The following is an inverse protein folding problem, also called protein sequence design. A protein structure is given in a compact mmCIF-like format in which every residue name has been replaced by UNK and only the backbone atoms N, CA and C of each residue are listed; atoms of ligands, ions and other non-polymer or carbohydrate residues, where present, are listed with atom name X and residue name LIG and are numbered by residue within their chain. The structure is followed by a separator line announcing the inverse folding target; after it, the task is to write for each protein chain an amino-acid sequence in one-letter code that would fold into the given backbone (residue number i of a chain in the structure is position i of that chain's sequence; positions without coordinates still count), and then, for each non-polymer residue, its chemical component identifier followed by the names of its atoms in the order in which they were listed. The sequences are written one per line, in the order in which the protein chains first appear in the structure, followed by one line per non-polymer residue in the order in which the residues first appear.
data_IF_588891816499
#
_entry.id   IF_588891816499
#
_cell.length_a   1.000
_cell.length_b   1.000
_cell.length_c   1.000
_cell.angle_alpha   90.00
_cell.angle_beta   90.00
_cell.angle_gamma   90.00
#
_symmetry.space_group_name_H-M   'P 1'
#
loop_
_entity.id
_entity.type
_entity.pdbx_description
1 polymer ?
#
# COMPACT_ATOMS: atom_id res chain seq x y z
N UNK A 1 4.11 -8.47 -14.83
CA UNK A 1 5.20 -7.19 -13.68
C UNK A 1 6.37 -7.74 -13.41
N UNK A 2 7.22 -7.10 -13.40
CA UNK A 2 8.49 -8.17 -13.00
C UNK A 2 8.53 -8.27 -11.70
N UNK A 3 8.17 -7.29 -10.65
CA UNK A 3 7.86 -7.59 -9.14
C UNK A 3 6.63 -8.36 -8.65
N UNK A 4 5.56 -8.77 -9.64
CA UNK A 4 4.09 -8.87 -8.68
C UNK A 4 4.43 -10.69 -9.12
N UNK A 5 3.96 -10.86 -7.49
CA UNK A 5 4.14 -12.83 -7.39
C UNK A 5 3.16 -13.05 -7.55
N UNK A 6 2.48 -14.74 -7.60
CA UNK A 6 1.46 -14.79 -7.48
C UNK A 6 0.79 -14.95 -6.14
N UNK A 7 1.47 -14.73 -4.92
CA UNK A 7 1.22 -14.61 -3.68
C UNK A 7 1.17 -13.13 -3.40
N UNK A 8 0.59 -12.47 -4.22
CA UNK A 8 0.81 -10.69 -4.19
C UNK A 8 -1.05 -10.34 -3.42
N UNK A 9 -0.47 -8.87 -2.31
CA UNK A 9 -1.46 -8.13 -1.95
C UNK A 9 -1.87 -7.21 -2.24
N UNK A 10 -2.67 -6.38 -2.16
CA UNK A 10 -3.01 -5.30 -2.86
C UNK A 10 -3.98 -4.62 -1.82
N UNK A 11 -3.89 -3.44 -0.76
CA UNK A 11 -4.73 -3.35 0.23
C UNK A 11 -5.32 -2.01 -0.74
N UNK A 12 -5.48 -1.19 -1.78
CA UNK A 12 -6.05 -0.32 -2.66
C UNK A 12 -6.53 -0.70 -3.67
N UNK A 13 -6.98 -2.29 -4.23
CA UNK A 13 -7.42 -2.87 -5.31
C UNK A 13 -7.92 -1.95 -5.90
N UNK A 14 -8.77 -1.76 -6.13
CA UNK A 14 -10.95 -1.30 -6.89
C UNK A 14 -10.83 -1.83 -7.18
N UNK A 15 -10.68 -2.60 -8.44
CA UNK A 15 -11.30 -3.25 -9.77
C UNK A 15 -10.28 -4.27 -10.06
N UNK A 16 -8.75 -4.02 -9.78
CA UNK A 16 -7.60 -4.71 -9.77
C UNK A 16 -7.99 -6.33 -8.85
N UNK A 17 -7.73 -6.89 -10.14
CA UNK A 17 -7.25 -9.09 -9.98
C UNK A 17 -5.99 -9.03 -9.79
N UNK A 18 -5.04 -8.23 -10.01
CA UNK A 18 -3.82 -8.66 -10.60
C UNK A 18 -3.11 -9.45 -9.13
N UNK A 19 -3.79 -8.77 -8.07
CA UNK A 19 -2.83 -9.42 -6.91
C UNK A 19 -3.94 -10.73 -5.92
N UNK A 20 -3.42 -11.60 -5.46
CA UNK A 20 -3.84 -13.07 -4.48
C UNK A 20 -4.90 -12.36 -3.64
N UNK A 21 -4.64 -11.19 -2.83
CA UNK A 21 -5.26 -10.92 -1.84
C UNK A 21 -5.74 -9.82 -2.22
N UNK A 22 -7.08 -8.66 -2.08
CA UNK A 22 -7.44 -7.49 -2.87
C UNK A 22 -8.38 -7.07 -1.91
N UNK A 23 -7.87 -5.87 -1.52
CA UNK A 23 -8.92 -5.27 -0.44
C UNK A 23 -9.49 -3.37 -0.65
N UNK A 24 -10.20 -3.37 -0.58
CA UNK A 24 -11.00 -1.63 -1.22
C UNK A 24 -11.99 -1.46 -0.27
N UNK A 25 -11.86 -0.02 0.50
CA UNK A 25 -12.95 0.58 0.98
C UNK A 25 -14.48 0.21 0.24
N UNK A 26 -14.42 0.83 -1.06
CA UNK A 26 -15.48 0.93 -1.70
C UNK A 26 -16.23 -0.69 -2.05
N UNK A 27 -17.24 -1.05 -1.49
CA UNK A 27 -18.04 -2.60 -1.46
C UNK A 27 -18.45 -2.84 -2.82
N UNK A 28 -18.54 -1.91 -3.90
CA UNK A 28 -18.95 -2.09 -5.46
C UNK A 28 -17.65 -2.63 -6.12
N UNK A 29 -16.87 -2.46 -5.14
CA UNK A 29 -15.32 -3.07 -6.19
C UNK A 29 -15.51 -4.66 -6.54
N UNK A 30 -14.67 -4.99 -7.29
CA UNK A 30 -13.79 -6.89 -7.62
C UNK A 30 -12.99 -6.90 -6.46
N UNK A 31 -12.53 -6.02 -5.52
CA UNK A 31 -11.57 -6.26 -4.41
C UNK A 31 -12.74 -7.96 -3.36
N UNK A 32 -11.62 -8.67 -2.81
CA UNK A 32 -12.18 -9.93 -2.14
C UNK A 32 -12.87 -9.14 -0.87
N UNK A 33 -11.82 -8.31 -0.28
CA UNK A 33 -11.86 -7.20 1.41
C UNK A 33 -12.78 -6.13 0.72
N UNK A 34 -13.73 -5.77 2.10
CA UNK A 34 -13.66 -4.46 2.38
C UNK A 34 -13.86 -3.60 3.29
N UNK A 35 -12.66 -3.58 3.56
CA UNK A 35 -12.84 -2.32 4.92
C UNK A 35 -11.66 -1.92 4.84
N UNK A 36 -10.87 -0.70 5.59
CA UNK A 36 -9.92 0.04 5.99
C UNK A 36 -8.57 -0.51 5.81
N UNK A 37 -8.04 0.15 4.90
CA UNK A 37 -6.55 -0.30 4.50
C UNK A 37 -6.32 -1.14 5.97
N UNK A 38 -5.59 -0.25 6.80
CA UNK A 38 -4.71 -0.49 7.94
C UNK A 38 -5.46 -1.76 8.63
N UNK A 39 -7.19 -1.94 8.58
CA UNK A 39 -6.78 -2.88 9.32
C UNK A 39 -6.86 -3.95 8.53
N UNK A 40 -7.32 -4.15 7.35
CA UNK A 40 -6.92 -4.95 6.41
C UNK A 40 -5.92 -5.69 6.57
N UNK A 41 -4.83 -4.67 6.49
CA UNK A 41 -3.61 -5.32 6.38
C UNK A 41 -3.12 -5.86 8.22
N UNK A 42 -3.83 -4.95 9.17
CA UNK A 42 -3.10 -5.84 10.35
C UNK A 42 -3.67 -6.87 10.42
N UNK A 43 -5.13 -7.26 10.22
CA UNK A 43 -5.88 -8.43 9.77
C UNK A 43 -4.82 -10.02 9.48
N UNK A 44 -4.58 -9.61 7.98
CA UNK A 44 -3.74 -10.02 7.29
C UNK A 44 -2.51 -10.60 8.28
N UNK A 45 -1.64 -9.78 8.76
CA UNK A 45 -0.63 -10.06 9.56
C UNK A 45 -0.84 -10.72 10.71
N UNK A 46 -2.16 -10.25 11.83
CA UNK A 46 -2.34 -10.99 12.49
C UNK A 46 -2.90 -12.70 12.26
N UNK A 47 -3.20 -12.99 11.13
CA UNK A 47 -3.27 -14.33 10.71
C UNK A 47 -1.92 -14.60 9.96
N UNK A 48 -0.66 -14.44 10.54
CA UNK A 48 0.27 -14.54 10.07
C UNK A 48 0.67 -14.92 8.28
N UNK A 49 -0.28 -14.41 7.89
CA UNK A 49 0.04 -14.64 5.93
C UNK A 49 1.22 -13.47 5.66
N UNK A 50 1.65 -14.00 4.63
CA UNK A 50 2.73 -13.67 4.43
C UNK A 50 2.90 -13.59 2.80
N UNK A 51 3.49 -12.17 1.85
CA UNK A 51 3.86 -11.92 0.78
C UNK A 51 4.42 -11.43 0.16
N UNK A 52 5.01 -12.52 -0.91
CA UNK A 52 6.30 -11.86 -1.66
C UNK A 52 6.06 -10.99 -2.39
N UNK A 53 5.39 -10.23 -2.81
CA UNK A 53 5.14 -8.80 -3.12
C UNK A 53 4.03 -8.22 -2.26
N UNK A 54 3.81 -6.83 -2.27
CA UNK A 54 2.98 -6.08 -2.23
C UNK A 54 2.54 -5.01 -2.89
N UNK A 55 1.41 -4.77 -3.19
CA UNK A 55 1.39 -3.23 -4.11
C UNK A 55 0.70 -2.35 -3.22
N UNK A 56 0.97 -1.35 -3.28
CA UNK A 56 0.36 0.04 -2.12
C UNK A 56 0.48 1.32 -3.22
N UNK A 57 -0.92 1.44 -3.28
CA UNK A 57 -1.39 2.53 -4.43
C UNK A 57 -2.02 3.16 -3.46
N UNK A 58 -2.02 3.90 -2.44
CA UNK A 58 -2.82 5.19 -1.90
C UNK A 58 -3.41 6.10 -2.57
N UNK A 59 -4.50 6.76 -1.92
CA UNK A 59 -4.96 7.84 -2.35
C UNK A 59 -4.14 8.84 -2.01
N UNK A 60 -3.46 10.12 -3.01
CA UNK A 60 -1.99 10.51 -3.03
C UNK A 60 -2.32 11.78 -2.18
N UNK A 61 -3.81 12.20 -1.89
CA UNK A 61 -3.80 13.32 -0.91
C UNK A 61 -4.80 13.44 -0.35
N UNK A 62 -5.44 14.38 0.55
CA UNK A 62 -6.49 14.66 1.22
C UNK A 62 -7.97 14.75 0.65
N UNK A 63 -8.15 15.21 -0.34
CA UNK A 63 -9.05 15.52 -1.35
C UNK A 63 -9.33 14.33 -1.74
N UNK A 64 -8.34 13.42 -2.71
CA UNK A 64 -8.41 11.74 -2.91
C UNK A 64 -9.03 11.00 -1.66
N UNK A 65 -8.91 11.26 -0.52
CA UNK A 65 -9.06 10.49 0.39
C UNK A 65 -10.53 11.17 0.69
N UNK A 66 -10.92 12.23 0.92
CA UNK A 66 -12.16 12.54 1.04
C UNK A 66 -13.39 12.09 0.18
N UNK A 67 -13.21 12.24 -0.89
CA UNK A 67 -13.55 11.73 -2.30
C UNK A 67 -13.89 10.34 -2.05
N UNK A 68 -12.59 9.43 -1.73
CA UNK A 68 -13.32 7.70 -1.99
C UNK A 68 -14.46 7.61 0.07
N UNK A 69 -14.02 8.42 0.74
CA UNK A 69 -14.92 7.62 2.06
C UNK A 69 -16.57 8.80 1.75
N UNK A 70 -16.79 9.54 0.72
CA UNK A 70 -17.84 9.87 0.43
C UNK A 70 -18.61 9.40 -0.44
N UNK A 71 -17.72 8.61 -1.50
CA UNK A 71 -18.18 7.58 -2.06
C UNK A 71 -19.09 6.69 -1.85
N UNK A 72 -18.60 6.06 -0.56
CA UNK A 72 -18.85 5.10 0.25
C UNK A 72 -19.92 5.31 1.12
N UNK A 73 -20.15 6.79 1.33
CA UNK A 73 -21.49 7.39 2.26
C UNK A 73 -20.53 7.61 3.85
N UNK A 74 -19.46 7.54 3.80
CA UNK A 74 -18.70 7.60 5.21
C UNK A 74 -18.67 9.17 5.29
N UNK A 75 -17.92 9.84 6.45
CA UNK A 75 -17.83 10.99 7.34
C UNK A 75 -16.28 10.89 7.05
N UNK A 76 -15.55 11.39 6.38
CA UNK A 76 -14.02 11.81 6.72
C UNK A 76 -13.99 12.60 8.12
N UNK A 77 -13.22 11.69 9.31
CA UNK A 77 -12.93 12.83 10.10
C UNK A 77 -11.66 13.41 10.29
N UNK A 78 -10.70 14.15 11.06
CA UNK A 78 -9.68 15.35 10.87
C UNK A 78 -8.38 13.73 10.79
N UNK A 79 -8.58 12.88 11.63
CA UNK A 79 -7.84 11.79 11.72
C UNK A 79 -7.20 11.09 10.24
N UNK A 80 -8.39 10.85 9.53
CA UNK A 80 -8.17 10.11 8.20
C UNK A 80 -7.57 11.53 7.16
N UNK A 81 -7.85 12.41 7.44
CA UNK A 81 -6.83 13.32 6.27
C UNK A 81 -5.45 13.54 6.64
N UNK A 82 -5.15 13.55 7.73
CA UNK A 82 -3.56 13.11 8.17
C UNK A 82 -2.89 11.83 7.26
N UNK A 83 -2.92 11.79 5.69
CA UNK A 83 -2.54 10.98 5.19
C UNK A 83 -1.56 10.75 5.36
N UNK A 84 -0.30 11.36 6.07
CA UNK A 84 1.38 10.83 6.37
C UNK A 84 1.13 9.76 7.79
N UNK A 85 0.70 9.89 8.43
CA UNK A 85 0.20 9.10 9.87
C UNK A 85 -0.86 7.73 9.40
N UNK A 86 -1.66 7.81 8.94
CA UNK A 86 -2.17 6.65 7.90
C UNK A 86 -1.70 5.81 7.25
N UNK A 87 -0.67 6.53 5.99
CA UNK A 87 -0.16 5.33 4.72
C UNK A 87 1.37 5.30 6.66
N UNK A 88 1.92 5.89 6.93
CA UNK A 88 2.77 5.27 8.28
C UNK A 88 2.24 3.78 8.75
N UNK A 89 1.15 3.72 9.52
CA UNK A 89 0.60 3.05 10.14
C UNK A 89 -0.17 1.64 9.26
N UNK A 90 0.17 1.89 7.95
CA UNK A 90 -0.21 0.71 7.00
C UNK A 90 1.53 0.24 6.30
N UNK A 91 2.63 1.06 6.45
CA UNK A 91 3.80 0.35 5.96
C UNK A 91 4.04 -0.55 6.93
N UNK A 92 4.24 -0.03 8.23
CA UNK A 92 4.19 -0.66 9.23
C UNK A 92 3.90 -2.09 9.42
N UNK A 93 2.36 -2.36 8.92
CA UNK A 93 1.78 -3.43 8.81
C UNK A 93 2.24 -4.27 7.45
N UNK A 94 3.10 -3.31 6.34
CA UNK A 94 3.29 -4.47 5.21
C UNK A 94 4.83 -4.83 5.62
N UNK A 95 5.80 -4.00 6.22
CA UNK A 95 6.82 -5.07 7.19
C UNK A 95 6.72 -5.81 7.73
N UNK A 96 5.10 -5.98 8.62
CA UNK A 96 4.87 -7.85 9.09
C UNK A 96 4.81 -8.54 7.95
N UNK A 97 3.93 -8.45 6.68
CA UNK A 97 3.67 -8.98 5.59
C UNK A 97 4.57 -9.65 4.29
N UNK A 98 5.39 -8.68 4.65
CA UNK A 98 7.00 -9.27 3.66
C UNK A 98 8.11 -9.92 4.01
N UNK A 99 8.25 -11.12 3.72
CA UNK A 99 9.77 -11.38 4.42
C UNK A 99 10.65 -11.01 3.54
N UNK A 100 11.52 -11.50 4.45
CA UNK A 100 13.25 -10.67 3.44
C UNK A 100 13.37 -11.81 1.77
N UNK A 101 13.82 -10.43 1.22
CA UNK A 101 13.71 -11.28 -0.17
C UNK A 101 12.49 -10.68 -1.10
N UNK A 102 11.11 -10.09 -0.21
CA UNK A 102 9.61 -9.76 -1.17
C UNK A 102 10.38 -8.55 -1.18
N UNK A 103 9.23 -7.71 -2.10
CA UNK A 103 8.80 -6.81 -2.88
C UNK A 103 7.89 -5.77 -2.51
N UNK A 104 7.77 -4.60 -1.91
CA UNK A 104 6.64 -3.65 -2.33
C UNK A 104 6.91 -3.06 -3.22
N UNK A 105 5.65 -2.56 -4.09
CA UNK A 105 5.71 -1.85 -5.36
C UNK A 105 4.88 -0.36 -4.70
N UNK A 106 5.47 0.79 -4.31
CA UNK A 106 5.03 1.83 -4.09
C UNK A 106 4.52 2.76 -4.97
N UNK A 107 3.26 3.56 -4.99
CA UNK A 107 2.75 4.44 -5.99
C UNK A 107 2.27 5.40 -5.03
N UNK A 108 2.70 6.60 -6.06
CA UNK A 108 2.79 8.04 -5.49
C UNK A 108 3.20 9.22 -6.32
N UNK A 109 3.46 10.40 -5.99
CA UNK A 109 3.92 11.40 -6.66
C UNK A 109 5.32 11.85 -5.73
N UNK A 110 5.80 10.83 -4.83
CA UNK A 110 7.26 10.99 -3.93
C UNK A 110 8.00 9.19 -4.15
N UNK A 111 8.92 9.55 -3.71
CA UNK A 111 9.89 8.02 -3.59
C UNK A 111 9.94 7.91 -2.04
N UNK A 112 9.19 8.17 -1.40
CA UNK A 112 9.22 7.84 0.23
C UNK A 112 9.65 6.19 0.62
N UNK A 113 8.54 5.74 -0.19
CA UNK A 113 8.41 4.11 0.19
C UNK A 113 8.58 3.59 1.31
N UNK A 114 8.95 2.87 1.46
CA UNK A 114 8.75 1.83 2.36
C UNK A 114 9.81 2.06 3.73
N UNK A 115 11.09 2.46 2.96
CA UNK A 115 12.68 3.41 3.57
C UNK A 115 13.19 2.12 4.27
N UNK A 116 14.62 2.75 4.59
CA UNK A 116 15.56 1.81 4.97
C UNK A 116 15.27 1.45 6.67
N UNK A 117 14.45 2.13 7.43
CA UNK A 117 13.57 2.02 9.12
C UNK A 117 13.52 0.67 9.04
N UNK A 118 12.43 0.49 8.21
CA UNK A 118 11.22 -0.76 8.22
C UNK A 118 12.30 -2.22 7.38
N UNK A 119 13.72 -1.73 7.00
CA UNK A 119 14.46 -2.49 6.37
C UNK A 119 14.15 -2.83 4.93
N UNK A 120 13.79 -1.88 4.07
CA UNK A 120 13.70 -2.18 2.73
C UNK A 120 14.60 -0.98 2.20
N UNK A 121 15.39 -1.27 0.60
CA UNK A 121 16.01 -1.21 0.38
C UNK A 121 15.36 -0.58 -1.56
N UNK A 122 15.99 0.60 -1.98
CA UNK A 122 14.99 1.06 -2.98
C UNK A 122 16.04 0.05 -3.86
N UNK A 123 15.27 -0.48 -5.06
CA UNK A 123 15.85 -1.58 -6.52
C UNK A 123 15.41 -0.58 -7.66
N UNK A 124 14.31 0.42 -7.81
CA UNK A 124 13.67 0.76 -9.06
C UNK A 124 13.39 1.59 -8.59
N UNK A 125 13.19 2.83 -9.81
CA UNK A 125 12.00 4.10 -9.39
C UNK A 125 11.67 3.82 -11.37
N UNK A 126 10.20 4.18 -11.47
CA UNK A 126 9.52 3.98 -12.97
C UNK A 126 8.59 5.58 -13.00
N UNK A 127 8.78 6.50 -13.94
CA UNK A 127 7.76 6.88 -13.73
C UNK A 127 6.97 7.00 -14.90
N UNK A 128 5.61 7.00 -14.92
CA UNK A 128 4.74 7.25 -15.95
C UNK A 128 4.21 8.13 -16.07
N UNK A 129 4.55 9.05 -17.06
CA UNK A 129 4.15 9.94 -17.77
C UNK A 129 2.20 9.68 -17.94
N UNK A 130 1.54 11.30 -17.41
CA UNK A 130 0.46 11.12 -18.54
C UNK A 130 -0.07 12.24 -19.24
N UNK A 131 0.93 12.36 -19.70
CA UNK A 131 0.63 13.60 -20.89
C UNK A 131 -0.25 15.31 -20.52
N UNK A 132 -0.05 15.02 -19.49
CA UNK A 132 -0.87 16.59 -18.67
C UNK A 132 -1.86 16.58 -18.69
N UNK A 133 -2.32 15.37 -18.90
CA UNK A 133 -4.17 15.25 -18.11
C UNK A 133 -4.15 14.96 -16.98
N UNK A 134 -3.46 14.34 -16.10
CA UNK A 134 -3.09 13.89 -14.45
C UNK A 134 -1.80 14.40 -14.50
N UNK A 135 -0.69 14.21 -13.19
CA UNK A 135 -0.32 14.52 -12.80
C UNK A 135 0.57 12.98 -12.96
N UNK A 136 1.97 13.11 -13.37
CA UNK A 136 2.87 11.78 -13.43
C UNK A 136 2.87 11.15 -11.89
N UNK A 137 2.98 9.83 -12.10
CA UNK A 137 2.86 8.86 -11.37
C UNK A 137 4.29 8.13 -10.76
N UNK A 138 4.86 8.26 -9.90
CA UNK A 138 6.88 7.78 -9.67
C UNK A 138 5.56 6.04 -8.97
N UNK A 139 6.31 5.44 -9.73
CA UNK A 139 6.39 3.93 -8.76
C UNK A 139 7.69 3.67 -8.17
N UNK A 140 7.55 2.93 -7.39
CA UNK A 140 9.08 2.34 -6.60
C UNK A 140 8.96 1.36 -6.39
N UNK A 141 10.10 0.29 -7.07
CA UNK A 141 9.82 -1.32 -6.25
C UNK A 141 11.02 -0.90 -5.16
N UNK A 142 10.76 -1.49 -4.16
CA UNK A 142 11.34 -1.40 -2.92
C UNK A 142 11.88 -3.33 -2.37
N UNK A 143 12.62 -3.68 -2.44
CA UNK A 143 13.12 -5.33 -1.42
C UNK A 143 13.39 -5.03 0.17
N UNK A 144 12.69 -6.24 0.65
CA UNK A 144 13.15 -6.14 1.93
C UNK A 144 14.54 -6.80 2.46
N UNK A 145 15.68 -6.17 2.61
CA UNK A 145 17.18 -6.87 2.48
C UNK A 145 17.33 -7.09 4.09
N UNK A 146 16.45 -6.61 5.00
CA UNK A 146 16.93 -7.34 6.54
C UNK A 146 15.44 -7.27 7.15
N UNK A 147 15.56 -7.80 8.46
CA UNK A 147 14.29 -8.10 9.48
C UNK A 147 14.16 -6.53 9.87
N UNK A 148 13.23 -6.11 10.12
CA UNK A 148 13.15 -4.60 11.08
C UNK A 148 13.45 -5.52 12.31
N UNK A 149 14.29 -5.05 13.06
CA UNK A 149 15.12 -4.93 14.69
C UNK A 149 14.18 -4.30 15.50
N UNK A 150 13.33 -4.92 15.98
CA UNK A 150 12.77 -4.49 17.37
C UNK A 150 13.71 -3.76 18.14
N UNK A 151 13.88 -2.29 18.17
CA UNK A 151 14.47 -1.82 19.63
C UNK A 151 13.75 -2.16 20.16
N UNK A 152 14.17 -3.08 21.29
CA UNK A 152 13.52 -3.41 22.21
C UNK A 152 14.86 -2.57 23.12
N UNK A 153 13.96 -1.42 23.91
CA UNK A 153 14.42 -0.50 24.41
C UNK A 153 14.39 -0.92 26.00
#
# INVERSE_FOLDING_TARGET
MRYVTPDSCDPFARNSEIAADTNDLNPETKAKHHMEAQAFLTQMADEGRRYSSVLFDPPYSPRQISEVYQSCGLKVGMEETQSARLYSRCRDQIARLVPVGGHVLSFGWNTVGMGLDRGFELVEILLVCHGGAHNDTICIAERRAVEQMSLVA
#
